data_IF_713996835771
#
_entry.id   IF_713996835771
#
_cell.length_a   1.000
_cell.length_b   1.000
_cell.length_c   1.000
_cell.angle_alpha   90.00
_cell.angle_beta   90.00
_cell.angle_gamma   90.00
#
_symmetry.space_group_name_H-M   'P 1'
#
loop_
_entity.id
_entity.type
_entity.pdbx_description
1 polymer ?
#
# COMPACT_ATOMS: atom_id res chain seq x y z
N UNK A 1 -66.80 -27.38 -7.37
CA UNK A 1 -67.51 -27.64 -6.73
C UNK A 1 -66.89 -27.65 -4.94
N UNK A 2 -67.24 -26.57 -4.34
CA UNK A 2 -67.35 -26.53 -3.15
C UNK A 2 -66.57 -27.57 -1.89
N UNK A 3 -65.96 -27.29 -0.73
CA UNK A 3 -66.14 -26.49 0.27
C UNK A 3 -64.79 -26.50 1.17
N UNK A 4 -64.49 -25.29 1.95
CA UNK A 4 -63.79 -25.01 3.01
C UNK A 4 -64.04 -25.73 4.63
N UNK A 5 -62.80 -26.31 5.29
CA UNK A 5 -63.30 -26.14 6.74
C UNK A 5 -61.94 -26.37 7.75
N UNK A 6 -61.72 -25.90 8.91
CA UNK A 6 -60.96 -25.58 9.71
C UNK A 6 -61.55 -26.34 11.08
N UNK A 7 -60.84 -27.05 11.87
CA UNK A 7 -60.37 -26.84 13.33
C UNK A 7 -59.36 -27.97 13.71
N UNK A 8 -58.25 -27.11 14.63
CA UNK A 8 -57.79 -27.50 15.73
C UNK A 8 -57.87 -29.27 16.45
N UNK A 9 -56.56 -29.40 17.03
CA UNK A 9 -55.74 -29.59 18.15
C UNK A 9 -56.16 -31.34 18.78
N UNK A 10 -54.95 -31.87 18.80
CA UNK A 10 -54.50 -32.59 20.32
C UNK A 10 -53.69 -33.77 20.57
N UNK A 11 -52.34 -33.98 20.81
CA UNK A 11 -51.63 -34.81 21.25
C UNK A 11 -51.40 -34.51 22.92
N UNK A 12 -51.31 -36.05 23.48
CA UNK A 12 -51.29 -35.67 24.73
C UNK A 12 -49.75 -35.48 25.25
N UNK A 13 -49.83 -35.07 26.76
CA UNK A 13 -48.74 -34.67 27.46
C UNK A 13 -49.00 -36.12 28.08
N UNK A 14 -47.76 -36.85 28.45
CA UNK A 14 -47.20 -37.57 29.55
C UNK A 14 -45.49 -37.66 29.45
N UNK A 15 -44.95 -36.69 30.40
CA UNK A 15 -44.59 -36.22 32.06
C UNK A 15 -43.50 -37.38 32.51
N UNK A 16 -41.95 -36.72 32.31
CA UNK A 16 -41.14 -37.27 33.21
C UNK A 16 -40.37 -35.19 34.13
N UNK A 17 -41.27 -35.27 35.22
CA UNK A 17 -40.28 -34.19 35.90
C UNK A 17 -39.26 -34.26 36.47
N UNK A 18 -38.57 -33.07 35.99
CA UNK A 18 -36.80 -32.94 36.33
C UNK A 18 -37.18 -31.96 37.34
N UNK A 19 -36.91 -31.65 38.56
CA UNK A 19 -36.64 -30.92 40.10
C UNK A 19 -35.58 -29.72 39.43
N UNK A 20 -36.65 -28.35 39.54
CA UNK A 20 -36.75 -27.36 39.23
C UNK A 20 -35.61 -26.18 40.12
N UNK A 21 -35.22 -27.03 41.51
CA UNK A 21 -34.96 -26.45 42.09
C UNK A 21 -33.76 -26.12 42.60
N UNK A 22 -32.69 -27.36 41.95
CA UNK A 22 -31.39 -27.33 42.09
C UNK A 22 -30.68 -26.64 40.90
N UNK A 23 -31.02 -26.03 39.70
CA UNK A 23 -30.74 -25.64 38.76
C UNK A 23 -30.71 -23.96 39.24
N UNK A 24 -32.11 -23.42 39.82
CA UNK A 24 -31.28 -21.76 40.43
C UNK A 24 -30.72 -21.82 41.48
N UNK A 25 -30.29 -22.43 41.81
CA UNK A 25 -28.88 -22.33 43.18
C UNK A 25 -27.83 -21.95 42.58
N UNK A 26 -27.57 -22.78 41.44
CA UNK A 26 -26.63 -22.39 40.67
C UNK A 26 -26.15 -21.87 39.59
N UNK A 27 -27.42 -20.75 39.40
CA UNK A 27 -27.34 -19.77 38.26
C UNK A 27 -27.45 -18.54 39.54
N UNK A 28 -27.17 -18.59 41.15
CA UNK A 28 -27.09 -17.20 41.90
C UNK A 28 -26.13 -17.20 42.42
N UNK A 29 -25.15 -17.88 42.24
CA UNK A 29 -23.82 -17.69 42.72
C UNK A 29 -22.76 -17.70 41.41
N UNK A 30 -23.36 -17.79 40.41
CA UNK A 30 -22.90 -17.34 39.04
C UNK A 30 -22.87 -15.50 39.09
N UNK A 31 -24.09 -15.27 39.23
CA UNK A 31 -24.22 -13.74 39.04
C UNK A 31 -24.02 -13.08 40.63
N UNK A 32 -23.64 -13.54 41.30
CA UNK A 32 -22.54 -12.49 42.59
C UNK A 32 -21.30 -12.80 42.25
N UNK A 33 -20.97 -13.83 41.63
CA UNK A 33 -19.13 -13.14 41.03
C UNK A 33 -18.60 -12.84 40.09
N UNK A 34 -20.02 -12.02 39.63
CA UNK A 34 -19.32 -11.40 38.24
C UNK A 34 -19.71 -9.84 38.69
N UNK A 35 -19.91 -9.62 40.13
CA UNK A 35 -19.79 -8.14 40.69
C UNK A 35 -18.88 -7.53 40.59
N UNK A 36 -17.59 -8.68 41.51
CA UNK A 36 -16.18 -7.66 41.62
C UNK A 36 -15.29 -9.02 40.90
N UNK A 37 -14.85 -8.21 39.69
CA UNK A 37 -13.64 -8.13 38.94
C UNK A 37 -13.05 -6.65 38.52
N UNK A 38 -12.46 -6.60 38.76
CA UNK A 38 -11.64 -5.71 37.57
C UNK A 38 -11.19 -5.64 36.43
N UNK A 39 -11.92 -5.57 35.53
CA UNK A 39 -12.33 -4.97 34.14
C UNK A 39 -10.58 -5.08 33.53
N UNK A 40 -10.07 -5.86 33.01
CA UNK A 40 -8.73 -5.93 32.03
C UNK A 40 -9.35 -4.56 30.92
N UNK A 41 -8.87 -3.51 31.07
CA UNK A 41 -8.83 -2.53 30.07
C UNK A 41 -8.30 -2.70 28.51
N UNK A 42 -8.37 -3.75 28.15
CA UNK A 42 -7.24 -4.40 27.00
C UNK A 42 -8.79 -4.41 25.81
N UNK A 43 -9.43 -3.29 25.76
CA UNK A 43 -10.21 -3.45 24.29
C UNK A 43 -9.16 -2.56 23.33
N UNK A 44 -8.75 -3.57 22.57
CA UNK A 44 -7.43 -3.52 21.79
C UNK A 44 -8.45 -2.35 21.16
N UNK A 45 -8.08 -1.11 21.14
CA UNK A 45 -7.75 0.26 20.52
C UNK A 45 -7.94 -0.04 18.79
N UNK A 46 -8.46 -0.44 18.12
CA UNK A 46 -9.06 -0.45 16.97
C UNK A 46 -8.16 0.37 16.44
N UNK A 47 -7.61 0.45 15.35
CA UNK A 47 -6.74 1.32 14.90
C UNK A 47 -7.91 2.24 14.26
N UNK A 48 -7.99 3.57 14.37
CA UNK A 48 -9.38 4.08 13.59
C UNK A 48 -8.31 4.99 12.10
N UNK A 49 -8.48 5.07 11.06
CA UNK A 49 -8.04 5.71 9.92
C UNK A 49 -8.18 7.36 10.08
N UNK A 50 -7.07 7.63 10.14
CA UNK A 50 -6.82 8.98 10.37
C UNK A 50 -7.52 9.24 8.78
N UNK A 51 -8.46 9.78 8.22
CA UNK A 51 -8.40 10.42 6.89
C UNK A 51 -7.56 11.21 6.66
N UNK A 52 -6.07 11.10 6.04
CA UNK A 52 -5.03 12.25 6.04
C UNK A 52 -5.23 13.68 4.98
N UNK A 53 -6.61 14.24 5.48
CA UNK A 53 -6.85 15.58 5.58
C UNK A 53 -5.58 16.50 5.80
N UNK A 54 -5.05 17.05 4.49
CA UNK A 54 -4.05 18.07 4.49
C UNK A 54 -5.02 19.35 5.01
N UNK A 55 -3.81 19.65 5.20
CA UNK A 55 -4.36 21.26 6.46
C UNK A 55 -4.79 22.37 5.16
N UNK A 56 -4.50 22.40 3.56
CA UNK A 56 -4.70 23.21 2.82
C UNK A 56 -5.03 22.29 1.23
N UNK A 57 -6.24 22.91 0.66
CA UNK A 57 -7.12 22.58 -0.25
C UNK A 57 -6.59 23.07 -1.77
N UNK A 58 -5.27 23.52 -1.58
CA UNK A 58 -4.60 23.88 -2.76
C UNK A 58 -3.50 23.60 -3.23
N UNK A 59 -3.10 23.07 -4.00
CA UNK A 59 -1.76 22.34 -4.44
C UNK A 59 -0.92 23.39 -4.62
N UNK A 60 0.49 22.80 -4.57
CA UNK A 60 2.03 23.84 -4.01
C UNK A 60 1.89 24.33 -5.82
N UNK A 61 2.76 25.76 -5.70
CA UNK A 61 3.21 26.63 -6.91
C UNK A 61 4.77 25.50 -7.26
N UNK A 62 4.55 25.16 -8.05
CA UNK A 62 5.20 24.76 -9.09
C UNK A 62 6.45 26.03 -9.79
N UNK A 63 7.81 25.45 -9.35
CA UNK A 63 9.22 25.92 -9.50
C UNK A 63 9.68 25.03 -10.91
N UNK A 64 9.43 24.94 -12.47
CA UNK A 64 9.95 24.07 -12.95
C UNK A 64 11.60 24.65 -13.48
N UNK A 65 12.57 23.93 -12.94
CA UNK A 65 14.08 24.60 -13.56
C UNK A 65 14.10 23.39 -14.24
N UNK A 66 15.12 23.63 -15.90
CA UNK A 66 15.19 23.03 -16.60
C UNK A 66 16.83 22.64 -16.12
N UNK A 67 16.88 21.46 -16.12
CA UNK A 67 18.37 20.83 -16.02
C UNK A 67 19.23 21.05 -16.77
N UNK A 68 20.51 21.78 -16.50
CA UNK A 68 21.45 22.16 -17.72
C UNK A 68 22.12 20.92 -18.58
N UNK A 69 22.15 20.84 -19.79
CA UNK A 69 22.10 19.53 -20.73
C UNK A 69 23.77 19.31 -20.80
N UNK A 70 24.26 19.03 -19.28
CA UNK A 70 25.46 18.61 -19.43
C UNK A 70 26.14 16.97 -19.84
N UNK A 71 26.97 17.67 -20.82
CA UNK A 71 27.01 15.98 -21.68
C UNK A 71 27.63 14.69 -21.11
N UNK A 72 27.20 13.71 -21.69
CA UNK A 72 27.30 12.41 -21.03
C UNK A 72 29.03 12.46 -21.15
N UNK A 73 29.43 11.71 -19.74
CA UNK A 73 31.06 11.24 -19.55
C UNK A 73 30.68 9.68 -19.73
N UNK A 74 31.25 9.12 -20.42
CA UNK A 74 31.11 7.82 -20.66
C UNK A 74 31.68 7.10 -19.11
N UNK A 75 30.91 7.22 -17.84
CA UNK A 75 31.56 6.28 -17.33
C UNK A 75 31.11 4.89 -16.81
N UNK A 76 31.64 4.09 -15.85
CA UNK A 76 31.43 2.64 -16.30
C UNK A 76 29.85 1.96 -15.97
N UNK A 77 29.05 1.48 -16.59
CA UNK A 77 28.07 1.48 -16.68
C UNK A 77 27.48 0.04 -16.01
N UNK A 78 28.85 -0.24 -15.42
CA UNK A 78 27.65 -1.86 -14.97
C UNK A 78 27.94 -2.11 -13.53
N UNK A 79 28.25 -1.23 -12.81
CA UNK A 79 28.12 -0.66 -11.24
C UNK A 79 27.12 -0.69 -10.53
N UNK A 80 26.27 -1.49 -9.85
CA UNK A 80 25.30 -1.68 -9.20
C UNK A 80 25.36 -0.43 -7.93
N UNK A 81 24.78 0.06 -7.97
CA UNK A 81 24.91 1.45 -6.83
C UNK A 81 24.50 0.83 -5.72
N UNK A 82 25.20 1.42 -4.47
CA UNK A 82 25.27 1.02 -3.42
C UNK A 82 23.98 2.13 -2.62
N UNK A 83 23.18 1.39 -2.27
CA UNK A 83 21.91 1.82 -1.48
C UNK A 83 22.85 2.05 -0.25
N UNK A 84 22.88 3.22 0.57
CA UNK A 84 23.38 4.21 1.93
C UNK A 84 22.15 4.27 2.85
N UNK A 85 22.43 3.49 3.49
CA UNK A 85 21.47 4.11 5.02
C UNK A 85 22.34 5.34 5.87
N UNK A 86 21.40 6.58 5.89
CA UNK A 86 21.80 7.72 6.34
C UNK A 86 21.20 7.59 7.85
N UNK A 87 21.01 9.03 8.16
CA UNK A 87 20.42 9.21 9.49
C UNK A 87 18.86 8.37 9.34
N UNK A 88 18.19 7.91 8.04
CA UNK A 88 16.73 7.89 8.02
C UNK A 88 16.83 6.42 8.23
N UNK A 89 17.65 5.27 8.67
CA UNK A 89 18.01 4.47 9.10
C UNK A 89 18.31 4.38 10.37
N UNK A 90 19.29 5.43 10.92
CA UNK A 90 19.58 5.63 12.64
C UNK A 90 18.43 6.14 13.63
N UNK A 91 17.47 6.73 12.68
CA UNK A 91 16.14 6.92 13.41
C UNK A 91 16.02 8.64 13.26
N UNK A 92 14.61 9.37 12.93
CA UNK A 92 14.29 10.44 12.94
C UNK A 92 15.04 11.68 12.91
N UNK A 93 14.84 11.67 10.81
CA UNK A 93 15.27 12.48 10.44
C UNK A 93 15.05 14.07 10.54
N UNK A 94 13.98 14.00 11.01
CA UNK A 94 13.38 15.54 10.69
C UNK A 94 13.48 16.20 12.62
N UNK A 95 14.22 16.45 13.18
CA UNK A 95 14.02 16.92 14.25
C UNK A 95 14.30 18.32 14.07
N UNK A 96 15.05 18.95 12.97
CA UNK A 96 15.37 20.32 12.85
C UNK A 96 15.39 20.62 11.72
N UNK A 97 15.12 19.67 10.58
CA UNK A 97 14.65 20.40 9.18
C UNK A 97 14.10 21.53 8.98
N UNK A 98 14.70 22.56 8.04
CA UNK A 98 14.58 23.51 7.66
C UNK A 98 13.49 23.70 6.47
N UNK A 99 12.35 24.61 6.53
CA UNK A 99 11.43 24.31 5.28
C UNK A 99 11.99 24.25 3.96
N UNK A 100 13.10 25.16 3.81
CA UNK A 100 13.81 24.65 2.22
C UNK A 100 14.38 23.14 2.27
N UNK A 101 14.73 22.65 3.17
CA UNK A 101 14.98 21.08 2.74
C UNK A 101 14.06 20.08 3.04
N UNK A 102 12.71 20.28 4.01
CA UNK A 102 11.69 19.34 3.13
C UNK A 102 10.93 19.77 1.86
N UNK A 103 11.46 20.80 1.90
CA UNK A 103 10.90 21.15 0.20
C UNK A 103 11.85 20.70 -1.44
N UNK A 104 13.17 20.72 -1.07
CA UNK A 104 13.83 20.15 -1.60
C UNK A 104 14.13 18.46 -1.51
N UNK A 105 13.09 18.17 -0.50
CA UNK A 105 12.91 16.53 -0.56
C UNK A 105 11.90 16.09 -1.02
N UNK A 106 11.68 17.09 -1.65
CA UNK A 106 9.99 16.90 -2.10
C UNK A 106 10.02 16.85 -4.13
N UNK A 107 11.23 17.44 -4.21
CA UNK A 107 11.62 17.19 -5.71
C UNK A 107 11.65 16.56 -6.25
N UNK A 108 11.17 16.45 -7.46
CA UNK A 108 11.45 15.44 -8.43
C UNK A 108 11.35 15.37 -9.67
N UNK A 109 12.18 14.37 -10.45
CA UNK A 109 12.15 14.15 -11.96
C UNK A 109 10.72 13.53 -13.01
N UNK A 110 10.41 13.96 -13.86
CA UNK A 110 9.86 12.98 -14.40
C UNK A 110 10.56 12.54 -16.11
N UNK A 111 9.91 11.48 -16.58
CA UNK A 111 10.66 10.88 -17.96
C UNK A 111 9.35 10.56 -18.44
N UNK A 112 9.20 11.58 -19.98
CA UNK A 112 8.25 10.87 -20.47
C UNK A 112 8.92 10.86 -22.21
N UNK A 113 7.94 10.05 -22.83
CA UNK A 113 8.33 9.99 -24.45
C UNK A 113 8.51 11.36 -25.21
N UNK A 114 8.05 12.27 -25.11
CA UNK A 114 8.38 13.48 -25.60
C UNK A 114 9.72 14.29 -25.16
N UNK A 115 10.76 13.33 -24.20
CA UNK A 115 11.85 14.22 -23.90
C UNK A 115 11.59 15.39 -22.89
N UNK A 116 11.36 15.01 -21.60
CA UNK A 116 11.49 16.74 -20.46
C UNK A 116 11.98 15.58 -18.76
N UNK A 117 13.26 16.09 -18.95
CA UNK A 117 13.65 15.77 -17.56
C UNK A 117 13.29 17.02 -16.87
N UNK A 118 12.29 17.52 -16.67
CA UNK A 118 11.96 18.52 -15.28
C UNK A 118 11.92 18.18 -14.12
N UNK A 119 13.02 19.08 -13.75
CA UNK A 119 13.18 18.58 -11.78
C UNK A 119 11.90 19.95 -11.66
N UNK A 120 11.25 19.34 -10.65
CA UNK A 120 10.10 20.34 -10.44
C UNK A 120 10.31 20.19 -9.10
N UNK A 121 10.15 21.35 -8.42
CA UNK A 121 10.58 22.09 -6.97
C UNK A 121 8.28 22.10 -6.94
N UNK A 122 8.76 22.22 -5.32
CA UNK A 122 7.37 21.97 -4.71
C UNK A 122 7.30 22.70 -3.80
N UNK A 123 6.44 24.21 -3.56
CA UNK A 123 6.48 25.31 -2.67
C UNK A 123 4.81 24.80 -1.76
N UNK A 124 6.08 23.79 -0.66
CA UNK A 124 5.09 23.41 0.42
C UNK A 124 4.44 24.84 1.59
N UNK A 125 3.33 25.15 2.01
CA UNK A 125 2.60 25.47 2.67
C UNK A 125 3.12 25.20 3.86
N UNK A 126 3.13 26.39 4.82
CA UNK A 126 3.13 26.15 6.46
C UNK A 126 2.69 25.62 7.50
N UNK A 127 1.41 25.78 6.91
CA UNK A 127 0.31 24.38 7.41
C UNK A 127 0.63 22.92 7.39
N UNK A 128 0.81 22.83 5.72
CA UNK A 128 1.38 21.39 5.42
C UNK A 128 2.54 21.17 6.12
N UNK A 129 3.66 22.06 6.52
CA UNK A 129 5.13 21.45 7.20
C UNK A 129 4.67 22.00 8.47
N UNK A 130 3.56 22.66 9.34
CA UNK A 130 3.76 21.98 10.87
C UNK A 130 2.66 21.26 11.03
N UNK A 131 1.70 20.51 10.01
CA UNK A 131 1.25 19.19 10.12
C UNK A 131 2.07 17.60 10.23
N UNK A 132 3.42 17.88 9.39
CA UNK A 132 4.66 16.98 8.91
C UNK A 132 5.02 16.57 10.41
N UNK A 133 5.52 18.13 11.05
CA UNK A 133 5.96 18.16 12.23
C UNK A 133 4.91 17.38 13.79
N UNK A 134 3.71 17.71 13.20
CA UNK A 134 2.73 17.45 14.71
C UNK A 134 2.89 16.06 14.42
N UNK A 135 2.49 14.93 13.17
CA UNK A 135 2.72 13.71 12.80
C UNK A 135 3.75 13.36 13.36
N UNK A 136 5.32 13.76 12.91
CA UNK A 136 6.67 13.08 13.25
C UNK A 136 6.45 13.00 15.50
N UNK A 137 5.69 14.23 15.70
CA UNK A 137 5.97 14.19 17.23
C UNK A 137 4.84 13.16 17.77
N UNK A 138 3.64 12.68 16.80
CA UNK A 138 2.71 12.26 17.33
C UNK A 138 2.99 10.12 17.14
N UNK A 139 4.20 9.90 15.91
CA UNK A 139 4.70 8.87 16.12
C UNK A 139 5.93 8.93 17.19
N UNK A 140 7.00 9.43 17.41
CA UNK A 140 7.38 9.23 18.12
C UNK A 140 6.50 9.04 19.50
N UNK A 141 5.88 10.14 20.07
CA UNK A 141 4.86 9.50 21.12
C UNK A 141 4.67 8.01 21.02
N UNK A 142 3.96 7.65 20.23
CA UNK A 142 3.37 5.97 19.67
C UNK A 142 4.76 5.35 19.99
N UNK A 143 5.70 5.61 19.28
CA UNK A 143 6.93 4.70 19.98
C UNK A 143 6.81 4.24 20.83
N UNK A 144 7.90 5.34 21.74
CA UNK A 144 7.72 5.29 23.04
C UNK A 144 6.51 4.89 24.04
N UNK A 145 5.54 4.55 23.78
CA UNK A 145 4.64 3.86 24.31
C UNK A 145 4.62 2.87 24.19
N UNK A 146 4.63 1.92 22.96
CA UNK A 146 4.93 0.70 22.30
C UNK A 146 6.03 0.29 23.18
N UNK A 147 7.55 0.83 23.49
CA UNK A 147 8.56 0.70 24.16
C UNK A 147 8.33 0.17 25.39
N UNK A 148 7.33 1.32 25.78
CA UNK A 148 7.15 1.35 27.50
C UNK A 148 6.13 0.01 27.60
N UNK A 149 5.19 -0.16 27.18
CA UNK A 149 4.53 -1.32 27.13
C UNK A 149 4.96 -2.90 27.21
N UNK A 150 6.04 -2.48 25.94
CA UNK A 150 6.93 -4.00 26.03
C UNK A 150 7.49 -4.11 27.08
N UNK A 151 8.29 -2.89 27.67
CA UNK A 151 9.01 -2.84 29.22
C UNK A 151 8.37 -3.47 29.99
N UNK A 152 7.13 -2.78 30.26
CA UNK A 152 6.35 -3.17 31.03
C UNK A 152 5.39 -4.47 31.24
N UNK A 153 5.57 -5.62 30.04
CA UNK A 153 5.14 -6.69 29.77
C UNK A 153 6.40 -7.94 29.97
N UNK A 154 6.56 -8.30 31.50
CA UNK A 154 7.38 -9.20 31.90
C UNK A 154 6.68 -10.49 31.12
N UNK A 155 7.65 -10.75 30.06
CA UNK A 155 7.04 -12.32 28.70
C UNK A 155 6.20 -11.92 27.96
N UNK A 156 7.09 -11.99 26.56
CA UNK A 156 6.91 -13.03 25.77
C UNK A 156 7.40 -12.15 24.46
N UNK A 157 9.28 -12.58 25.04
CA UNK A 157 9.81 -13.00 23.68
C UNK A 157 9.50 -13.60 22.51
N UNK A 158 8.80 -13.86 22.11
CA UNK A 158 8.52 -14.89 20.93
C UNK A 158 9.52 -14.74 19.98
N UNK A 159 10.78 -15.36 20.01
CA UNK A 159 11.11 -15.52 18.87
C UNK A 159 10.84 -16.35 17.82
N UNK A 160 10.09 -15.26 16.45
CA UNK A 160 9.47 -16.35 15.58
C UNK A 160 10.72 -16.35 14.98
N UNK A 161 11.26 -16.98 14.81
CA UNK A 161 12.89 -17.43 13.28
C UNK A 161 11.75 -17.31 12.69
N UNK A 162 11.92 -16.81 11.51
CA UNK A 162 10.68 -16.78 10.07
C UNK A 162 11.14 -18.13 9.24
N UNK A 163 9.98 -19.35 9.39
CA UNK A 163 9.48 -20.02 8.06
C UNK A 163 9.65 -19.55 6.80
N UNK A 164 10.39 -19.62 6.03
CA UNK A 164 9.75 -19.53 4.91
C UNK A 164 8.32 -19.28 4.09
N UNK A 165 7.62 -18.49 4.60
CA UNK A 165 6.26 -18.07 4.01
C UNK A 165 5.49 -17.75 3.27
N UNK A 166 6.67 -18.01 1.98
CA UNK A 166 6.16 -17.73 0.54
C UNK A 166 5.28 -19.11 0.07
N UNK A 167 3.76 -18.55 -0.43
CA UNK A 167 3.06 -19.39 -0.71
C UNK A 167 2.63 -19.04 -2.56
N UNK A 168 3.18 -20.08 -3.25
CA UNK A 168 2.66 -19.68 -4.76
C UNK A 168 1.28 -19.17 -4.22
N UNK A 169 0.72 -18.89 -5.53
CA UNK A 169 -0.76 -18.59 -5.26
C UNK A 169 -0.77 -19.01 -7.40
N UNK A 170 -1.58 -20.19 -7.50
CA UNK A 170 -1.53 -21.06 -8.70
C UNK A 170 -3.24 -20.59 -9.39
N UNK A 171 -3.71 -20.71 -8.01
CA UNK A 171 -5.31 -20.50 -8.55
C UNK A 171 -5.67 -19.59 -9.17
N UNK A 172 -6.44 -19.59 -10.57
CA UNK A 172 -7.16 -18.22 -11.04
C UNK A 172 -7.61 -17.43 -10.53
N UNK A 173 -8.84 -18.01 -9.63
CA UNK A 173 -9.89 -17.37 -8.66
C UNK A 173 -9.10 -16.32 -8.12
N UNK A 174 -8.00 -16.71 -7.24
CA UNK A 174 -7.12 -16.15 -6.24
C UNK A 174 -6.48 -14.98 -7.17
N UNK A 175 -5.64 -15.40 -8.42
CA UNK A 175 -4.88 -14.18 -9.12
C UNK A 175 -5.87 -12.99 -9.73
N UNK A 176 -7.45 -13.45 -9.74
CA UNK A 176 -8.22 -12.61 -10.56
C UNK A 176 -9.00 -11.49 -9.40
N UNK A 177 -8.33 -12.01 -7.69
CA UNK A 177 -9.26 -11.21 -6.91
C UNK A 177 -8.03 -10.27 -5.94
N UNK A 178 -8.15 -9.39 -5.69
CA UNK A 178 -7.83 -7.93 -4.97
C UNK A 178 -7.12 -9.31 -3.38
N UNK A 179 -6.07 -8.96 -2.86
CA UNK A 179 -4.82 -8.52 -3.70
C UNK A 179 -4.14 -8.97 -4.67
N UNK A 180 -4.38 -9.93 -5.05
CA UNK A 180 -3.25 -10.81 -6.09
C UNK A 180 -3.50 -9.99 -7.62
N UNK A 181 -4.47 -9.73 -8.37
CA UNK A 181 -4.79 -8.93 -9.36
C UNK A 181 -3.94 -7.99 -9.43
N UNK A 182 -3.94 -6.92 -8.31
CA UNK A 182 -3.39 -5.71 -8.55
C UNK A 182 -1.23 -5.33 -8.32
N UNK A 183 -1.00 -6.80 -8.64
CA UNK A 183 0.43 -7.08 -8.74
C UNK A 183 0.57 -7.15 -9.87
N UNK A 184 2.00 -6.48 -10.23
CA UNK A 184 2.98 -6.59 -12.09
C UNK A 184 3.95 -6.37 -11.91
N UNK A 185 4.76 -6.75 -13.30
CA UNK A 185 5.68 -7.15 -13.32
C UNK A 185 6.03 -5.64 -14.36
N UNK A 186 7.40 -5.07 -14.07
CA UNK A 186 8.25 -4.52 -15.11
C UNK A 186 8.68 -4.82 -16.09
N UNK A 187 9.05 -4.76 -17.03
CA UNK A 187 10.11 -5.43 -18.22
C UNK A 187 11.54 -5.30 -18.03
N UNK A 188 11.52 -4.68 -16.91
CA UNK A 188 12.95 -4.48 -15.98
C UNK A 188 13.01 -6.13 -15.56
N UNK A 189 12.02 -6.82 -14.84
CA UNK A 189 11.99 -7.56 -14.23
C UNK A 189 11.57 -7.39 -12.80
N UNK A 190 11.47 -6.12 -12.23
CA UNK A 190 11.20 -6.11 -11.50
C UNK A 190 9.58 -6.07 -10.91
N UNK A 191 9.16 -5.60 -9.69
CA UNK A 191 7.75 -6.05 -9.32
C UNK A 191 6.96 -4.88 -9.12
N UNK A 192 5.78 -4.49 -8.80
CA UNK A 192 5.36 -3.61 -8.81
C UNK A 192 3.49 -3.58 -8.18
N UNK A 193 2.78 -2.08 -7.87
CA UNK A 193 1.41 -2.87 -7.18
C UNK A 193 0.27 -1.57 -7.50
N UNK A 194 -0.59 -2.05 -8.52
CA UNK A 194 -1.66 -1.08 -9.01
C UNK A 194 -2.13 -0.30 -7.57
N UNK A 195 -2.47 1.01 -7.73
CA UNK A 195 -2.81 2.00 -6.80
C UNK A 195 -3.94 2.75 -7.68
N UNK A 196 -4.38 2.63 -8.81
CA UNK A 196 -5.80 2.91 -10.10
C UNK A 196 -5.63 2.17 -10.92
N UNK A 197 -6.48 1.84 -11.96
CA UNK A 197 -6.49 1.71 -12.81
C UNK A 197 -4.78 2.51 -14.03
N UNK A 198 -4.72 3.44 -13.67
CA UNK A 198 -3.49 3.82 -14.46
C UNK A 198 -2.07 3.78 -13.74
N UNK A 199 -2.06 3.81 -12.76
CA UNK A 199 -1.05 4.50 -11.64
C UNK A 199 -0.49 2.90 -10.86
N UNK A 200 0.91 2.60 -10.86
CA UNK A 200 1.77 0.80 -10.52
C UNK A 200 2.85 2.08 -9.19
N UNK A 201 2.39 1.96 -8.74
CA UNK A 201 4.08 1.95 -7.21
C UNK A 201 4.92 0.70 -7.28
N UNK A 202 5.90 1.38 -7.34
CA UNK A 202 7.54 0.53 -7.74
C UNK A 202 8.91 1.18 -7.13
N UNK A 203 9.82 0.20 -6.27
CA UNK A 203 10.86 1.18 -6.43
C UNK A 203 11.54 1.42 -7.30
N UNK A 204 12.07 3.08 -6.74
CA UNK A 204 13.00 4.01 -7.67
C UNK A 204 14.37 3.04 -8.65
N UNK A 205 14.72 2.33 -7.70
CA UNK A 205 15.31 1.13 -8.29
C UNK A 205 15.42 0.34 -9.30
N UNK A 206 13.95 -0.09 -9.56
CA UNK A 206 13.25 -0.41 -10.81
C UNK A 206 13.32 0.02 -12.16
N UNK A 207 13.04 1.71 -12.22
CA UNK A 207 13.29 2.37 -13.31
C UNK A 207 14.83 2.98 -13.71
N UNK A 208 15.10 3.48 -12.24
CA UNK A 208 16.40 4.74 -12.44
C UNK A 208 17.60 3.87 -11.46
N UNK A 209 18.71 4.10 -12.10
CA UNK A 209 19.94 3.25 -11.54
C UNK A 209 21.09 3.99 -10.79
N UNK A 210 20.40 5.56 -10.63
CA UNK A 210 20.80 7.08 -9.76
C UNK A 210 21.71 7.77 -10.95
N UNK A 211 21.93 7.32 -12.02
CA UNK A 211 22.63 7.64 -13.62
C UNK A 211 22.05 7.91 -14.86
N UNK A 212 20.97 7.03 -15.03
CA UNK A 212 20.24 6.87 -16.12
C UNK A 212 19.15 6.06 -15.65
N UNK A 213 17.94 5.77 -16.65
CA UNK A 213 17.10 4.87 -16.80
C UNK A 213 17.34 3.33 -16.85
N UNK A 214 17.14 2.41 -16.46
CA UNK A 214 17.30 1.48 -17.06
C UNK A 214 17.23 0.91 -18.25
N UNK A 215 15.94 1.10 -18.86
CA UNK A 215 15.31 1.02 -19.80
C UNK A 215 15.15 2.07 -20.65
N UNK A 216 14.84 2.73 -21.96
CA UNK A 216 14.09 3.83 -22.57
C UNK A 216 12.66 3.51 -22.37
N UNK A 217 12.23 4.84 -22.04
CA UNK A 217 10.68 5.24 -21.88
C UNK A 217 10.07 4.72 -22.89
N UNK A 218 9.82 4.23 -24.13
CA UNK A 218 9.47 3.94 -25.75
C UNK A 218 9.50 2.26 -25.22
N UNK A 219 10.50 1.85 -24.57
CA UNK A 219 10.63 0.23 -24.79
C UNK A 219 10.43 -0.21 -23.28
N UNK A 220 9.97 0.61 -22.01
CA UNK A 220 9.32 0.23 -20.78
C UNK A 220 7.80 0.11 -20.70
N UNK A 221 7.71 -1.39 -20.38
CA UNK A 221 6.45 -1.86 -20.05
C UNK A 221 6.05 -2.26 -18.83
N UNK A 222 4.57 -2.60 -18.28
CA UNK A 222 4.00 -2.77 -17.44
C UNK A 222 3.05 -3.60 -17.96
N UNK A 223 3.67 -5.20 -16.95
CA UNK A 223 3.23 -6.11 -17.67
C UNK A 223 1.73 -6.93 -16.41
N UNK A 224 0.50 -7.29 -16.62
CA UNK A 224 0.16 -7.55 -15.94
C UNK A 224 -0.45 -9.55 -16.19
N UNK A 225 -0.89 -10.11 -15.48
CA UNK A 225 -0.82 -11.54 -15.54
C UNK A 225 -2.32 -11.77 -16.09
N UNK A 226 -2.25 -12.51 -17.37
CA UNK A 226 -3.77 -12.58 -17.74
C UNK A 226 -4.39 -13.20 -17.07
N UNK A 227 -6.00 -13.07 -17.19
CA UNK A 227 -7.41 -13.44 -16.58
C UNK A 227 -7.58 -15.12 -17.25
N UNK A 228 -6.72 -15.14 -18.07
CA UNK A 228 -6.70 -17.08 -18.80
C UNK A 228 -6.23 -17.71 -18.27
N UNK A 229 -6.47 -18.74 -18.30
CA UNK A 229 -5.43 -19.91 -18.24
C UNK A 229 -4.27 -19.97 -19.23
N UNK A 230 -3.05 -20.67 -18.18
CA UNK A 230 -2.03 -20.29 -19.15
C UNK A 230 -1.31 -21.98 -19.76
N UNK A 231 -0.70 -21.58 -21.02
CA UNK A 231 0.00 -22.81 -21.30
C UNK A 231 0.49 -23.30 -20.42
N UNK A 232 0.82 -24.88 -20.46
CA UNK A 232 2.24 -25.59 -19.43
C UNK A 232 3.41 -25.08 -19.30
N UNK A 233 3.42 -24.42 -21.24
CA UNK A 233 4.83 -23.88 -21.90
C UNK A 233 5.27 -22.35 -20.79
N UNK A 234 4.17 -21.80 -20.91
CA UNK A 234 3.77 -20.14 -20.43
C UNK A 234 4.47 -20.41 -18.74
N UNK A 235 3.28 -21.52 -18.10
CA UNK A 235 3.81 -21.22 -16.40
C UNK A 235 5.56 -21.59 -16.45
N UNK A 236 5.69 -22.76 -17.18
CA UNK A 236 6.78 -23.23 -16.64
C UNK A 236 8.02 -22.24 -17.05
N UNK A 237 7.52 -21.74 -18.02
CA UNK A 237 8.55 -20.04 -18.35
C UNK A 237 9.23 -19.75 -19.65
N UNK A 238 8.28 -20.73 -20.42
CA UNK A 238 8.65 -20.98 -21.88
C UNK A 238 7.66 -19.58 -22.50
N UNK A 239 7.70 -18.95 -22.75
CA UNK A 239 7.28 -17.45 -23.13
C UNK A 239 6.60 -16.87 -22.53
N UNK A 240 7.22 -16.90 -21.01
CA UNK A 240 6.41 -16.40 -20.01
C UNK A 240 5.92 -15.01 -20.42
N UNK A 241 6.56 -14.20 -21.42
CA UNK A 241 5.66 -12.62 -21.47
C UNK A 241 4.55 -12.75 -22.12
N UNK A 242 4.30 -13.94 -22.95
CA UNK A 242 2.97 -14.14 -23.51
C UNK A 242 1.78 -14.29 -22.21
N UNK A 243 2.23 -14.73 -20.95
CA UNK A 243 1.79 -15.19 -19.83
C UNK A 243 0.92 -13.47 -18.89
N UNK A 244 1.62 -12.50 -19.60
CA UNK A 244 1.49 -11.14 -19.55
C UNK A 244 0.87 -10.29 -20.36
N UNK A 245 -0.39 -9.26 -20.20
CA UNK A 245 -0.89 -8.20 -20.95
C UNK A 245 0.53 -6.84 -20.90
N UNK A 246 1.10 -6.99 -22.09
CA UNK A 246 1.98 -5.87 -21.47
C UNK A 246 1.13 -4.48 -22.04
N UNK A 247 1.94 -3.50 -21.28
CA UNK A 247 1.09 -2.01 -21.42
C UNK A 247 2.00 -1.06 -21.26
N UNK A 248 2.64 -0.28 -22.37
CA UNK A 248 3.68 0.89 -22.23
C UNK A 248 2.81 1.68 -21.81
N UNK A 249 4.26 2.39 -21.07
CA UNK A 249 4.39 4.12 -20.06
C UNK A 249 3.96 5.11 -20.53
N UNK A 250 3.56 5.71 -20.12
CA UNK A 250 3.00 7.20 -20.29
C UNK A 250 4.37 8.04 -20.04
N UNK A 251 4.77 8.09 -18.13
CA UNK A 251 5.39 8.55 -17.50
C UNK A 251 5.60 8.12 -16.25
N UNK A 252 7.22 8.48 -16.06
CA UNK A 252 7.65 7.62 -14.93
C UNK A 252 8.15 9.31 -13.84
N UNK A 253 7.32 8.88 -12.93
CA UNK A 253 8.21 9.78 -11.33
C UNK A 253 9.12 9.31 -10.50
N UNK A 254 10.21 9.94 -10.09
CA UNK A 254 11.19 9.70 -9.14
C UNK A 254 12.09 10.39 -8.31
N UNK A 255 11.71 10.43 -7.67
CA UNK A 255 12.33 11.32 -6.32
C UNK A 255 13.64 12.25 -6.88
N UNK A 256 13.67 13.54 -6.61
CA UNK A 256 14.92 14.08 -7.19
C UNK A 256 16.24 13.45 -6.52
N UNK A 257 16.57 13.77 -5.35
CA UNK A 257 17.45 13.05 -4.80
C UNK A 257 18.15 11.39 -5.21
N UNK A 258 17.04 10.67 -5.74
CA UNK A 258 17.35 9.13 -6.22
C UNK A 258 18.11 9.35 -7.68
N UNK A 259 17.65 10.55 -8.65
CA UNK A 259 18.42 10.84 -10.06
C UNK A 259 18.84 11.49 -10.02
N UNK A 260 19.40 12.08 -9.21
CA UNK A 260 20.43 13.47 -9.73
C UNK A 260 22.15 13.29 -9.95
N UNK A 261 22.73 13.57 -10.77
CA UNK A 261 23.94 12.66 -11.05
C UNK A 261 24.84 13.32 -9.48
N UNK A 262 25.73 12.49 -9.31
CA UNK A 262 26.81 12.42 -8.39
C UNK A 262 27.96 13.69 -8.61
N UNK A 263 28.32 14.68 -7.68
CA UNK A 263 28.89 15.89 -7.82
C UNK A 263 30.27 15.24 -9.03
N UNK A 264 30.68 16.08 -9.97
CA UNK A 264 31.98 16.07 -10.91
C UNK A 264 32.63 15.53 -10.07
N UNK A 265 33.33 14.97 -10.78
CA UNK A 265 34.85 14.44 -9.90
C UNK A 265 34.92 13.53 -8.73
N UNK A 266 33.94 12.56 -8.40
CA UNK A 266 33.87 11.52 -7.83
C UNK A 266 33.36 10.50 -8.65
N UNK A 267 34.23 9.87 -8.98
CA UNK A 267 34.65 8.68 -9.63
C UNK A 267 34.32 7.67 -8.86
N UNK A 268 33.24 6.59 -8.87
CA UNK A 268 32.98 5.34 -7.42
C UNK A 268 31.05 5.14 -7.73
N UNK A 269 30.71 4.13 -6.88
CA UNK A 269 29.64 3.76 -6.37
C UNK A 269 29.08 4.52 -6.38
N UNK A 270 28.14 5.35 -6.71
CA UNK A 270 26.54 6.31 -6.48
C UNK A 270 26.11 5.58 -5.17
N UNK A 271 26.27 6.37 -4.50
CA UNK A 271 25.21 6.38 -2.87
C UNK A 271 24.04 6.79 -3.05
N UNK A 272 23.09 5.99 -2.93
CA UNK A 272 21.71 6.09 -3.23
C UNK A 272 20.84 6.09 -2.13
N UNK A 273 19.93 7.19 -1.56
CA UNK A 273 19.05 7.22 -0.22
C UNK A 273 17.98 6.19 0.08
N UNK A 274 18.56 5.16 0.96
CA UNK A 274 17.27 4.03 0.69
C UNK A 274 15.92 4.67 0.81
N UNK A 275 15.24 5.67 1.26
CA UNK A 275 14.05 6.99 1.71
C UNK A 275 13.54 6.66 0.68
N UNK A 276 14.61 7.19 -0.35
CA UNK A 276 14.09 7.97 -1.73
C UNK A 276 13.24 6.41 -2.61
N UNK A 277 13.75 5.21 -2.36
CA UNK A 277 13.58 4.62 -3.27
C UNK A 277 11.78 4.03 -3.93
N UNK A 278 11.72 4.85 -3.86
CA UNK A 278 10.05 4.89 -4.51
C UNK A 278 10.08 5.64 -6.58
N UNK A 279 8.89 4.82 -7.08
CA UNK A 279 8.84 5.50 -7.83
C UNK A 279 6.89 5.19 -8.58
N UNK A 280 6.48 6.33 -9.23
CA UNK A 280 5.17 6.13 -9.60
C UNK A 280 5.24 6.09 -10.82
N UNK A 281 4.38 5.04 -11.64
CA UNK A 281 4.65 4.80 -13.02
C UNK A 281 2.69 5.45 -13.89
N UNK A 282 2.99 6.01 -14.75
CA UNK A 282 1.68 6.17 -15.25
C UNK A 282 1.79 5.39 -16.61
N UNK A 283 0.64 4.32 -16.75
CA UNK A 283 0.13 3.76 -18.09
C UNK A 283 -0.74 4.70 -19.04
N UNK A 284 -0.47 4.56 -20.49
CA UNK A 284 -0.92 4.98 -21.70
C UNK A 284 -2.36 4.80 -21.71
N UNK A 285 -2.77 3.56 -21.32
CA UNK A 285 -4.03 3.08 -21.17
C UNK A 285 -4.73 2.62 -19.70
N UNK A 286 -6.00 2.55 -19.54
CA UNK A 286 -6.39 2.03 -18.22
C UNK A 286 -6.59 0.23 -18.25
N UNK A 287 -6.27 -0.18 -17.00
CA UNK A 287 -6.30 -1.53 -16.79
C UNK A 287 -7.94 -2.13 -16.22
N UNK A 288 -8.48 -3.02 -16.66
CA UNK A 288 -9.39 -3.36 -16.32
C UNK A 288 -9.06 -4.47 -15.25
N UNK A 289 -8.71 -4.42 -13.98
CA UNK A 289 -8.30 -4.65 -12.69
C UNK A 289 -8.32 -3.58 -11.79
N UNK A 290 -8.91 -4.63 -10.44
CA UNK A 290 -8.27 -4.09 -9.54
C UNK A 290 -7.57 -3.28 -8.82
N UNK A 291 -7.61 -2.21 -8.13
CA UNK A 291 -6.24 -1.70 -7.48
C UNK A 291 -6.51 -1.67 -5.74
N UNK A 292 -5.06 -0.97 -5.39
CA UNK A 292 -5.17 -1.56 -3.70
C UNK A 292 -4.97 -0.18 -3.46
N UNK A 293 -6.11 0.38 -2.38
CA UNK A 293 -5.64 1.85 -1.60
C UNK A 293 -4.44 2.00 -1.38
N UNK A 294 -3.71 3.22 -1.26
CA UNK A 294 -2.24 3.79 -0.12
C UNK A 294 -2.68 4.32 0.75
N UNK A 295 -1.63 4.62 2.17
CA UNK A 295 -2.11 4.93 3.04
C UNK A 295 -0.66 5.30 3.96
N UNK A 296 -0.70 5.82 4.97
CA UNK A 296 0.80 6.11 5.44
C UNK A 296 0.93 4.78 6.02
N UNK A 297 2.03 4.50 6.37
CA UNK A 297 2.86 3.60 7.65
C UNK A 297 3.36 4.34 8.46
N UNK A 298 2.54 4.01 9.52
CA UNK A 298 3.00 4.30 11.18
C UNK A 298 3.26 3.51 12.17
N UNK A 299 3.80 3.66 13.24
CA UNK A 299 3.77 2.79 14.32
C UNK A 299 2.62 1.99 15.02
N UNK A 300 1.60 2.69 14.39
CA UNK A 300 0.28 1.69 15.00
C UNK A 300 -0.39 0.88 13.82
N UNK A 301 0.28 0.85 12.69
CA UNK A 301 -0.12 -0.16 11.55
C UNK A 301 0.78 -1.02 11.32
N UNK A 302 2.62 -0.81 11.17
CA UNK A 302 3.86 -1.17 11.20
C UNK A 302 4.53 -1.04 11.71
N UNK A 303 4.48 -1.00 13.32
CA UNK A 303 5.36 -1.13 14.56
C UNK A 303 6.27 -1.75 14.27
N UNK A 304 6.99 -2.56 15.14
CA UNK A 304 7.51 -3.72 15.61
C UNK A 304 6.54 -4.73 15.64
N UNK A 305 6.58 -6.00 15.74
CA UNK A 305 5.86 -6.94 16.31
C UNK A 305 4.60 -6.97 15.34
N UNK A 306 4.32 -6.02 14.12
CA UNK A 306 3.00 -6.42 12.84
C UNK A 306 3.36 -6.95 12.05
N UNK A 307 2.10 -7.49 11.74
CA UNK A 307 2.41 -7.81 10.75
C UNK A 307 1.87 -7.33 9.32
N UNK A 308 3.12 -7.58 8.68
CA UNK A 308 2.28 -7.33 7.08
C UNK A 308 2.68 -8.19 5.76
N UNK A 309 2.08 -7.75 4.63
CA UNK A 309 1.88 -8.45 3.77
C UNK A 309 2.35 -8.02 2.36
N UNK A 310 2.91 -9.13 1.29
CA UNK A 310 3.20 -8.29 -0.01
C UNK A 310 3.05 -9.55 -0.86
N UNK A 311 2.78 -9.31 -2.24
CA UNK A 311 3.01 -10.48 -3.54
C UNK A 311 3.98 -9.84 -4.29
N UNK A 312 4.53 -10.98 -5.24
CA UNK A 312 5.49 -9.94 -5.75
C UNK A 312 5.83 -11.50 -6.67
N UNK A 313 6.22 -11.01 -8.30
CA UNK A 313 6.60 -11.95 -9.01
C UNK A 313 8.29 -12.15 -8.88
N UNK A 314 8.75 -13.25 -8.25
CA UNK A 314 9.93 -13.34 -7.77
C UNK A 314 11.01 -14.13 -8.79
N UNK A 315 10.48 -14.62 -10.14
CA UNK A 315 11.01 -14.77 -10.82
C UNK A 315 11.42 -14.07 -12.52
N UNK A 316 12.35 -13.19 -13.33
CA UNK A 316 11.85 -12.88 -14.48
C UNK A 316 11.44 -13.60 -15.28
N UNK A 317 11.98 -14.83 -15.38
CA UNK A 317 11.24 -15.82 -16.67
C UNK A 317 10.26 -16.88 -15.80
N UNK A 318 9.28 -16.47 -15.31
CA UNK A 318 8.19 -17.09 -14.72
C UNK A 318 7.01 -16.12 -14.55
N UNK A 319 5.67 -16.56 -14.72
CA UNK A 319 4.57 -15.65 -13.78
C UNK A 319 4.03 -16.08 -12.70
N UNK A 320 4.52 -16.32 -12.27
CA UNK A 320 4.34 -17.08 -10.77
C UNK A 320 4.38 -16.09 -9.71
N UNK A 321 2.96 -15.66 -9.09
CA UNK A 321 2.99 -14.67 -7.99
C UNK A 321 3.50 -15.41 -6.77
N UNK A 322 4.21 -15.22 -6.07
CA UNK A 322 4.27 -15.11 -4.24
C UNK A 322 4.12 -14.31 -3.53
N UNK A 323 3.16 -14.65 -2.56
CA UNK A 323 2.51 -14.38 -1.68
C UNK A 323 3.24 -14.45 -0.02
N UNK A 324 3.12 -13.54 0.57
CA UNK A 324 4.07 -13.87 1.78
C UNK A 324 3.45 -12.98 2.81
N UNK A 325 3.85 -13.05 4.20
CA UNK A 325 3.60 -12.05 5.55
C UNK A 325 4.22 -12.26 6.53
N UNK A 326 4.60 -11.40 6.76
CA UNK A 326 6.22 -11.64 7.89
C UNK A 326 5.82 -10.45 9.31
N UNK A 327 6.56 -10.52 9.76
CA UNK A 327 6.18 -9.64 11.59
C UNK A 327 7.44 -8.48 10.95
N UNK A 328 7.42 -7.14 11.22
CA UNK A 328 8.08 -5.94 11.40
C UNK A 328 9.10 -6.26 12.63
N UNK A 329 10.54 -6.30 12.33
CA UNK A 329 11.56 -6.45 13.23
C UNK A 329 11.69 -5.02 14.14
N UNK A 330 11.93 -4.09 13.29
CA UNK A 330 12.20 -2.55 13.78
C UNK A 330 11.59 -1.77 12.42
N UNK A 331 11.23 -0.66 12.98
CA UNK A 331 11.06 0.60 12.08
C UNK A 331 11.45 2.07 12.26
N UNK A 332 12.05 3.14 11.58
CA UNK A 332 12.24 3.78 11.65
C UNK A 332 11.02 5.13 11.41
N UNK A 333 11.10 5.88 10.68
CA UNK A 333 10.27 7.38 10.30
C UNK A 333 10.14 7.19 9.21
N UNK A 334 11.45 6.63 7.85
CA UNK A 334 11.29 6.17 7.09
C UNK A 334 11.10 4.81 5.83
N UNK A 335 11.46 4.15 6.76
CA UNK A 335 12.22 2.58 6.45
C UNK A 335 11.33 1.91 7.54
N UNK A 336 10.97 0.39 7.00
CA UNK A 336 10.63 -0.61 8.04
C UNK A 336 11.77 -1.75 7.53
N UNK A 337 11.88 -2.70 8.86
CA UNK A 337 13.11 -3.20 8.94
C UNK A 337 12.12 -5.01 8.83
N UNK A 338 12.18 -5.92 8.26
CA UNK A 338 11.41 -7.26 7.78
C UNK A 338 12.28 -8.61 7.85
N UNK A 339 11.58 -9.60 8.10
CA UNK A 339 12.10 -11.05 7.68
C UNK A 339 11.22 -11.51 6.89
N UNK A 340 10.53 -10.80 5.81
CA UNK A 340 9.92 -11.77 5.00
C UNK A 340 11.06 -11.71 3.71
N UNK A 341 10.89 -13.01 3.25
CA UNK A 341 11.78 -13.33 1.92
C UNK A 341 11.33 -12.50 1.03
N UNK A 342 12.24 -12.75 0.28
CA UNK A 342 12.29 -11.73 -1.29
C UNK A 342 13.75 -12.06 -2.20
N UNK A 343 13.19 -12.14 -3.19
CA UNK A 343 14.22 -11.87 -4.44
C UNK A 343 14.63 -10.83 -4.88
N UNK A 344 15.64 -10.75 -5.91
CA UNK A 344 15.78 -9.09 -6.48
C UNK A 344 14.63 -8.73 -7.18
N UNK A 345 14.27 -9.89 -7.67
CA UNK A 345 12.56 -9.60 -8.54
C UNK A 345 11.36 -8.81 -7.97
N UNK A 346 11.41 -9.62 -6.42
CA UNK A 346 10.43 -9.20 -5.33
C UNK A 346 10.28 -7.13 -5.43
N UNK A 347 11.84 -6.71 -5.34
CA UNK A 347 11.61 -5.26 -5.22
C UNK A 347 10.62 -4.19 -6.00
N UNK A 348 10.33 -3.23 -5.53
CA UNK A 348 9.13 -3.13 -6.03
C UNK A 348 7.53 -3.68 -5.46
N UNK A 349 7.58 -4.17 -5.02
CA UNK A 349 6.62 -4.52 -4.75
C UNK A 349 6.01 -3.69 -3.40
N UNK A 350 4.65 -4.01 -3.58
CA UNK A 350 3.49 -2.88 -2.60
C UNK A 350 3.39 -3.88 -1.10
N UNK A 351 3.86 -3.67 -0.05
CA UNK A 351 3.50 -4.22 1.30
C UNK A 351 2.89 -3.44 2.05
N UNK A 352 1.36 -4.23 2.21
CA UNK A 352 0.35 -3.86 2.31
C UNK A 352 -0.12 -4.56 3.99
N UNK A 353 -1.34 -3.65 5.17
CA UNK A 353 -1.77 -4.05 5.75
C UNK A 353 -3.69 -4.22 5.45
N UNK A 354 -3.97 -5.03 6.52
CA UNK A 354 -4.97 -5.42 6.32
C UNK A 354 -5.79 -4.48 7.74
N UNK A 355 -7.27 -4.26 6.78
CA UNK A 355 -7.55 -2.92 7.79
C UNK A 355 -9.59 -3.09 8.14
N UNK A 356 -10.06 -2.87 9.07
CA UNK A 356 -11.23 -2.90 9.24
C UNK A 356 -11.53 -1.77 8.26
N UNK A 357 -12.41 -1.60 7.60
CA UNK A 357 -13.18 -0.13 7.50
C UNK A 357 -14.61 -0.31 7.66
N UNK A 358 -14.84 0.02 9.09
CA UNK A 358 -15.87 0.65 9.86
C UNK A 358 -17.36 0.88 9.18
N UNK A 359 -16.85 1.79 8.10
CA UNK A 359 -17.98 2.69 7.61
C UNK A 359 -18.78 1.24 6.44
N UNK A 360 -18.03 1.27 5.68
CA UNK A 360 -18.57 -0.10 4.84
C UNK A 360 -18.56 -1.41 4.99
N UNK A 361 -18.15 -1.91 6.72
CA UNK A 361 -17.86 -3.13 7.34
C UNK A 361 -17.07 -4.09 6.78
N UNK A 362 -16.41 -3.84 6.24
CA UNK A 362 -15.44 -4.75 5.03
C UNK A 362 -14.25 -4.49 5.60
N UNK A 363 -13.17 -5.73 5.40
CA UNK A 363 -11.38 -5.61 5.74
C UNK A 363 -10.98 -4.61 4.03
N UNK A 364 -10.60 -3.56 4.31
CA UNK A 364 -9.73 -2.98 2.86
C UNK A 364 -8.23 -3.66 3.38
N UNK A 365 -7.71 -3.53 2.44
CA UNK A 365 -6.34 -3.82 2.57
C UNK A 365 -5.29 -2.54 2.05
N UNK A 366 -4.38 -1.66 2.23
CA UNK A 366 -3.64 -0.65 1.66
C UNK A 366 -2.24 -0.48 1.98
N UNK A 367 -1.73 -0.45 0.57
CA UNK A 367 -0.30 -0.17 0.22
C UNK A 367 0.42 1.25 1.61
N UNK A 368 1.11 0.56 2.62
CA UNK A 368 1.72 1.08 3.48
C UNK A 368 3.68 1.48 3.28
N UNK A 369 3.51 0.33 2.79
CA UNK A 369 5.56 0.18 2.15
C UNK A 369 5.85 -0.17 0.88
N UNK A 370 6.66 0.25 0.16
CA UNK A 370 7.36 -0.47 -1.12
C UNK A 370 8.45 -1.35 -0.58
N UNK A 371 8.49 -2.44 -1.14
CA UNK A 371 9.98 -3.53 -1.22
C UNK A 371 10.80 -2.86 -1.37
N UNK A 372 11.79 -3.06 -1.28
CA UNK A 372 13.50 -2.64 -1.89
C UNK A 372 14.35 -3.67 -1.94
N UNK A 373 14.34 -4.48 -1.29
CA UNK A 373 14.97 -5.73 -1.35
C UNK A 373 15.84 -5.74 0.18
N UNK A 374 16.88 -6.94 -0.44
CA UNK A 374 18.16 -7.25 0.77
C UNK A 374 18.79 -6.13 0.89
N UNK A 375 19.07 -5.92 2.63
CA UNK A 375 20.35 -5.03 2.62
C UNK A 375 21.54 -5.43 3.72
N UNK A 376 23.31 -5.75 3.34
CA UNK A 376 24.12 -5.42 4.04
C UNK A 376 24.43 -4.53 5.06
N UNK A 377 24.22 -4.73 6.37
CA UNK A 377 24.87 -3.28 7.16
C UNK A 377 26.06 -4.07 8.07
N UNK A 378 26.86 -3.16 8.03
CA UNK A 378 28.29 -3.37 9.24
C UNK A 378 28.21 -2.29 9.87
N UNK A 379 28.22 -3.13 10.93
CA UNK A 379 27.82 -2.27 12.23
C UNK A 379 29.18 -1.73 12.41
N UNK A 380 29.47 -0.82 13.43
CA UNK A 380 30.74 -0.46 14.21
C UNK A 380 31.27 -1.24 15.18
N UNK A 381 30.59 -1.85 15.64
CA UNK A 381 30.95 -3.74 16.23
C UNK A 381 31.39 -4.51 15.38
N UNK A 382 31.81 -4.40 14.04
CA UNK A 382 31.87 -5.51 13.75
C UNK A 382 31.37 -6.12 13.12
N UNK A 383 30.08 -6.43 13.68
CA UNK A 383 28.85 -7.49 13.28
C UNK A 383 28.62 -6.94 11.94
N UNK A 384 28.00 -8.03 11.14
CA UNK A 384 27.02 -7.98 10.09
C UNK A 384 25.67 -8.45 9.95
N UNK A 385 24.57 -7.09 10.07
CA UNK A 385 23.50 -7.76 9.67
C UNK A 385 22.73 -7.52 8.14
N UNK A 386 21.87 -8.32 8.03
CA UNK A 386 20.97 -8.64 6.79
C UNK A 386 20.01 -8.81 7.07
N UNK A 387 19.13 -7.42 6.31
CA UNK A 387 17.71 -6.87 6.89
C UNK A 387 17.24 -7.09 5.68
N UNK A 388 15.80 -7.55 5.27
CA UNK A 388 15.29 -7.10 4.23
C UNK A 388 14.59 -5.78 4.35
N UNK A 389 14.25 -4.81 3.23
CA UNK A 389 14.03 -3.29 3.68
C UNK A 389 12.32 -2.97 2.74
N UNK A 390 11.81 -2.14 3.40
CA UNK A 390 10.71 -1.69 2.92
C UNK A 390 10.51 0.12 3.37
N UNK A 391 10.48 0.60 2.06
CA UNK A 391 10.59 2.55 1.99
C UNK A 391 8.78 2.75 2.43
N UNK A 392 9.00 3.18 3.88
CA UNK A 392 7.31 3.24 4.29
C UNK A 392 7.03 4.59 3.64
N UNK A 393 5.58 4.32 3.57
CA UNK A 393 5.02 5.95 2.82
C UNK A 393 4.40 6.36 4.62
N UNK A 394 5.43 7.70 4.37
CA UNK A 394 4.99 8.96 5.28
C UNK A 394 4.47 10.17 4.80
N UNK A 395 3.46 10.52 5.35
CA UNK A 395 2.54 11.59 5.18
C UNK A 395 2.83 12.22 3.99
N UNK A 396 4.45 12.95 3.57
CA UNK A 396 5.24 13.43 2.80
C UNK A 396 5.29 12.73 1.63
N UNK A 397 5.63 11.13 1.06
CA UNK A 397 5.20 11.07 0.61
C UNK A 397 3.73 10.29 -0.10
N UNK A 398 3.22 9.83 0.87
CA UNK A 398 1.76 10.19 0.28
C UNK A 398 1.14 11.19 -0.39
N UNK A 399 1.45 12.85 0.43
CA UNK A 399 1.04 13.62 -0.68
C UNK A 399 1.86 13.82 -1.83
N UNK A 400 3.07 13.53 -1.81
CA UNK A 400 3.64 13.36 -3.29
C UNK A 400 3.21 12.34 -4.21
N UNK A 401 2.80 11.02 -3.95
CA UNK A 401 2.10 9.85 -4.42
C UNK A 401 0.75 10.51 -5.33
N UNK A 402 0.16 10.90 -4.52
CA UNK A 402 -1.09 11.57 -4.66
C UNK A 402 -0.96 12.83 -5.58
N UNK A 403 0.03 13.87 -5.55
CA UNK A 403 0.00 14.81 -6.29
C UNK A 403 0.16 14.12 -7.40
N UNK A 404 1.57 13.52 -8.13
CA UNK A 404 1.84 12.81 -9.37
C UNK A 404 0.66 11.99 -9.67
N UNK A 405 -0.32 11.44 -9.08
CA UNK A 405 -1.41 10.82 -9.85
C UNK A 405 -2.36 11.48 -10.29
N UNK A 406 -2.95 13.13 -9.31
CA UNK A 406 -4.26 13.85 -9.60
C UNK A 406 -3.56 15.53 -10.52
N UNK A 407 -2.54 15.67 -10.13
CA UNK A 407 -1.75 17.28 -10.37
C UNK A 407 -2.05 18.17 -8.84
N UNK A 408 -2.76 17.27 -7.68
CA UNK A 408 -3.13 17.89 -6.60
C UNK A 408 -3.43 17.01 -5.22
N UNK A 409 -2.80 17.38 -4.20
CA UNK A 409 -2.40 16.27 -3.20
C UNK A 409 -3.57 16.65 -2.25
N UNK A 410 -4.47 17.72 -2.45
CA UNK A 410 -5.52 17.86 -1.66
C UNK A 410 -6.77 16.88 -1.77
N UNK A 411 -7.16 16.13 -3.62
CA UNK A 411 -8.00 15.40 -4.17
C UNK A 411 -7.33 14.23 -3.41
N UNK A 412 -6.74 13.65 -2.94
CA UNK A 412 -6.62 12.36 -1.97
C UNK A 412 -8.11 11.69 -1.78
N UNK A 413 -8.69 12.40 -1.09
CA UNK A 413 -10.13 12.08 -0.21
C UNK A 413 -10.98 10.88 -1.25
N UNK A 414 -10.56 11.36 -2.83
CA UNK A 414 -11.13 9.86 -3.71
C UNK A 414 -10.71 9.08 -3.54
N UNK A 415 -9.29 8.70 -2.93
CA UNK A 415 -8.74 7.09 -2.73
C UNK A 415 -9.72 6.30 -1.68
N UNK A 416 -10.56 7.31 -0.96
CA UNK A 416 -11.42 6.35 -0.12
C UNK A 416 -12.53 6.10 -0.63
N UNK A 417 -13.15 6.76 -1.58
CA UNK A 417 -14.71 6.73 -1.95
C UNK A 417 -14.84 5.88 -3.35
N UNK A 418 -14.73 4.90 -3.33
CA UNK A 418 -15.88 4.33 -4.34
C UNK A 418 -17.33 4.76 -4.00
N UNK A 419 -17.99 5.17 -4.96
CA UNK A 419 -18.95 5.85 -4.59
C UNK A 419 -18.68 7.00 -5.42
N UNK A 420 -19.17 8.19 -5.93
CA UNK A 420 -20.64 8.80 -6.67
C UNK A 420 -20.18 8.95 -8.01
N UNK A 421 -20.89 8.41 -9.37
CA UNK A 421 -21.37 8.66 -10.65
C UNK A 421 -22.58 9.28 -10.38
N UNK A 422 -22.49 11.23 -10.64
CA UNK A 422 -23.49 11.38 -10.69
C UNK A 422 -23.08 12.51 -11.77
N UNK A 423 -23.86 11.67 -13.12
CA UNK A 423 -23.30 12.22 -14.38
C UNK A 423 -24.34 13.88 -14.50
N UNK A 424 -23.73 14.55 -14.57
CA UNK A 424 -23.83 16.35 -14.52
C UNK A 424 -25.02 15.94 -15.55
N UNK A 425 -26.85 16.27 -15.26
CA UNK A 425 -27.64 16.42 -16.11
C UNK A 425 -27.48 18.27 -15.67
N UNK A 426 -27.76 18.67 -17.36
CA UNK A 426 -28.13 20.21 -16.88
C UNK A 426 -29.09 20.75 -16.64
N UNK A 427 -30.01 21.73 -15.82
CA UNK A 427 -30.87 22.18 -14.96
C UNK A 427 -32.26 22.51 -15.82
N UNK A 428 -33.36 21.42 -15.80
CA UNK A 428 -34.33 21.83 -17.11
C UNK A 428 -35.43 22.38 -16.06
N UNK A 429 -35.80 23.85 -16.69
CA UNK A 429 -36.09 24.68 -16.34
C UNK A 429 -37.71 24.29 -15.32
N UNK A 430 -38.14 24.97 -14.77
CA UNK A 430 -39.44 25.09 -14.12
C UNK A 430 -40.38 25.88 -14.80
N UNK A 431 -41.14 25.31 -15.55
CA UNK A 431 -42.75 26.08 -15.41
C UNK A 431 -43.64 24.82 -16.57
N UNK A 432 -44.39 24.48 -15.78
CA UNK A 432 -46.21 23.72 -15.98
C UNK A 432 -46.49 22.53 -15.70
N UNK A 433 -46.63 22.68 -14.74
CA UNK A 433 -48.11 22.26 -13.69
C UNK A 433 -48.44 20.87 -14.70
N UNK A 434 -48.86 19.85 -13.70
CA UNK A 434 -50.22 19.16 -13.76
C UNK A 434 -49.93 17.80 -13.26
N UNK A 435 -50.35 16.94 -12.26
CA UNK A 435 -51.25 15.93 -11.69
C UNK A 435 -50.32 14.18 -12.09
N UNK A 436 -49.78 14.27 -10.53
CA UNK A 436 -50.37 12.90 -9.87
C UNK A 436 -50.60 11.30 -10.39
N UNK A 437 -49.16 10.16 -11.04
CA UNK A 437 -49.28 8.76 -10.18
C UNK A 437 -48.19 8.44 -10.46
N UNK A 438 -47.95 8.12 -9.13
CA UNK A 438 -47.80 6.30 -8.71
C UNK A 438 -46.55 5.60 -9.51
N UNK A 439 -46.32 5.09 -8.30
CA UNK A 439 -45.23 3.63 -8.17
C UNK A 439 -43.65 3.92 -7.36
N UNK A 440 -43.20 3.41 -6.74
CA UNK A 440 -42.86 2.21 -7.09
C UNK A 440 -42.26 1.22 -5.86
N UNK A 441 -42.68 0.28 -5.43
CA UNK A 441 -42.00 -0.66 -4.17
C UNK A 441 -41.51 -1.93 -4.97
N UNK A 442 -40.62 -2.30 -5.52
CA UNK A 442 -40.10 -3.99 -5.38
C UNK A 442 -38.51 -3.54 -6.67
N UNK A 443 -37.49 -3.70 -5.94
CA UNK A 443 -37.05 -5.48 -5.28
C UNK A 443 -37.11 -6.05 -6.41
N UNK A 444 -35.75 -6.59 -7.42
CA UNK A 444 -35.85 -7.64 -7.73
C UNK A 444 -34.19 -7.97 -8.00
N UNK A 445 -33.30 -9.04 -7.43
CA UNK A 445 -32.47 -9.97 -7.70
C UNK A 445 -32.48 -10.81 -8.71
N UNK A 446 -31.79 -11.26 -9.44
CA UNK A 446 -31.06 -12.51 -10.19
C UNK A 446 -31.86 -13.47 -11.34
N UNK A 447 -31.15 -13.79 -11.94
CA UNK A 447 -31.28 -14.71 -13.18
C UNK A 447 -31.30 -14.58 -14.73
N UNK A 448 -30.57 -14.87 -15.46
CA UNK A 448 -30.38 -15.63 -16.54
C UNK A 448 -31.15 -15.87 -17.90
N UNK A 449 -29.98 -15.58 -18.90
CA UNK A 449 -30.53 -16.34 -19.96
C UNK A 449 -31.47 -15.84 -21.34
N UNK A 450 -30.48 -15.86 -22.41
CA UNK A 450 -30.68 -15.62 -24.02
C UNK A 450 -31.73 -14.82 -24.25
N UNK A 451 -31.06 -13.64 -25.04
CA UNK A 451 -30.45 -13.94 -26.29
C UNK A 451 -29.45 -12.68 -26.79
#
# INVERSE_FOLDING_TARGET
>A
MWILLFILLVLPFNSSAVDWKETISKYRTIREGLANGHKPSSVKKVVTWHTIQFPSNTSPKFLVQDEPDEGDTEEDENEIPRLICGAECQGYVYQNATKSQVQSSFAYKVFSDEGENKVVDVDLDDAFIHYLYRWQHGERRLKRREEEAKANSRSRRGIVIGDDTRFEISDREWLNQNPFSTNVKTSTGCSGVLISNLHVLTAASCVHNGRKMLEKMRDFHVGIRQKRQLTPEEEMGKNWKEAFRWVPVKKIYVPNEWSSKPPKGQRGKVALPIDKNYALIILKRELDRDFMNVSVGSVANVGEGKRVHFSSFDDIARPTLSYRFCTVEEETMEVLYQECDGTPQSVGAGVYVRRWNRERRVWDRSVVAIFTGHQTFYLEDGTVRDRNIAVKITPLKFAQICYWMTGDYGQSEWMNAAVILIIAAPPFNEDRVYWRQSALVATLHGYAREV
#
